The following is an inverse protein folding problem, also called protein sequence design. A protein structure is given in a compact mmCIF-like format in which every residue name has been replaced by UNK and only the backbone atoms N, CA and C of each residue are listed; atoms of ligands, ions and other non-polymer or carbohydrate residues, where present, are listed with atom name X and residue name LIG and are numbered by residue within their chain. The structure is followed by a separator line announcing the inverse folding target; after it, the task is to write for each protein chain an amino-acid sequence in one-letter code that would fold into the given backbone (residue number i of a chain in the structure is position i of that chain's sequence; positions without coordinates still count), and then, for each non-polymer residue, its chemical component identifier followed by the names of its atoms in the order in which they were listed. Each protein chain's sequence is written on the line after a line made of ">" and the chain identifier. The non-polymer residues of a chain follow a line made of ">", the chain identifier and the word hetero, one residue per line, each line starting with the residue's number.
data_IF_042611418432
#
_entry.id   IF_042611418432
#
_cell.length_a   1.000
_cell.length_b   1.000
_cell.length_c   1.000
_cell.angle_alpha   90.00
_cell.angle_beta   90.00
_cell.angle_gamma   90.00
#
_symmetry.space_group_name_H-M   'P 1'
#
loop_
_entity.id
_entity.type
_entity.pdbx_description
1 polymer ?
#
# COMPACT_ATOMS: atom_id res chain seq x y z
N UNK A 1 2.64 -9.68 -23.92
CA UNK A 1 3.04 -10.29 -22.82
C UNK A 1 2.21 -10.06 -21.56
N UNK A 2 1.24 -10.33 -20.42
CA UNK A 2 1.00 -10.16 -19.25
C UNK A 2 1.53 -9.54 -18.35
N UNK A 3 2.18 -8.57 -17.40
CA UNK A 3 2.80 -8.07 -16.06
C UNK A 3 2.65 -8.93 -15.28
N UNK A 4 3.66 -9.21 -14.76
CA UNK A 4 3.28 -10.42 -13.17
C UNK A 4 3.00 -9.49 -12.05
N UNK A 5 2.94 -10.07 -11.12
CA UNK A 5 2.26 -8.97 -9.71
C UNK A 5 3.62 -8.43 -9.11
N UNK A 6 4.74 -8.77 -9.39
CA UNK A 6 6.45 -7.82 -9.04
C UNK A 6 6.39 -7.02 -9.98
N UNK A 7 6.19 -7.10 -11.10
CA UNK A 7 6.50 -5.99 -12.34
C UNK A 7 5.45 -4.99 -12.11
N UNK A 8 3.99 -5.37 -11.42
CA UNK A 8 2.82 -4.28 -11.13
C UNK A 8 3.53 -3.69 -10.25
N UNK A 9 3.94 -4.24 -9.02
CA UNK A 9 4.83 -3.52 -7.70
C UNK A 9 5.47 -2.67 -7.84
N UNK A 10 6.48 -2.97 -8.83
CA UNK A 10 7.92 -2.58 -9.18
C UNK A 10 7.68 -1.47 -10.53
N UNK A 11 6.51 -1.40 -10.81
CA UNK A 11 6.15 -0.05 -11.90
C UNK A 11 6.87 1.19 -11.30
N UNK A 12 7.20 1.75 -12.06
CA UNK A 12 8.26 3.36 -12.41
C UNK A 12 7.03 4.09 -12.28
N UNK A 13 6.57 4.68 -11.62
CA UNK A 13 5.10 5.83 -10.87
C UNK A 13 5.56 6.20 -10.12
N UNK A 14 5.07 8.02 -9.65
CA UNK A 14 5.39 8.15 -8.73
C UNK A 14 4.02 8.53 -7.78
N UNK A 15 3.90 8.92 -6.71
CA UNK A 15 2.60 9.23 -5.87
C UNK A 15 2.30 10.62 -6.27
N UNK A 16 1.23 10.58 -6.14
CA UNK A 16 0.23 12.32 -6.57
C UNK A 16 -0.33 12.63 -5.39
N UNK A 17 -0.41 13.86 -5.02
CA UNK A 17 -0.80 14.72 -4.34
C UNK A 17 -2.20 15.25 -4.38
N UNK A 18 -3.33 14.72 -4.85
CA UNK A 18 -4.84 15.13 -5.05
C UNK A 18 -5.75 16.20 -3.99
N UNK A 19 -6.48 17.41 -4.37
CA UNK A 19 -7.34 17.75 -3.57
C UNK A 19 -8.78 17.14 -3.98
N UNK A 20 -9.82 16.92 -2.87
CA UNK A 20 -10.48 15.82 -3.64
C UNK A 20 -11.78 17.17 -3.83
N UNK A 21 -12.55 16.75 -4.95
CA UNK A 21 -13.41 17.82 -4.95
C UNK A 21 -14.71 17.54 -4.62
N UNK A 22 -14.98 16.37 -4.20
CA UNK A 22 -15.87 15.34 -3.46
C UNK A 22 -15.75 14.86 -2.28
N UNK A 23 -16.62 14.25 -1.64
CA UNK A 23 -16.28 13.28 -0.32
C UNK A 23 -15.96 12.11 -0.89
N UNK A 24 -15.49 11.14 -0.24
CA UNK A 24 -15.32 10.08 -0.83
C UNK A 24 -14.64 9.22 -0.01
N UNK A 25 -15.61 8.03 0.57
CA UNK A 25 -14.95 7.27 1.44
C UNK A 25 -15.67 8.07 2.89
N UNK A 26 -13.85 7.52 3.77
CA UNK A 26 -14.25 8.83 5.09
C UNK A 26 -13.05 9.92 5.04
N UNK A 27 -13.35 10.79 3.98
CA UNK A 27 -12.68 12.02 3.61
C UNK A 27 -13.52 12.87 3.23
N UNK A 28 -13.51 14.19 3.89
CA UNK A 28 -14.25 15.18 4.02
C UNK A 28 -13.96 15.65 2.10
N UNK A 29 -14.85 16.61 1.16
CA UNK A 29 -14.61 17.32 0.66
C UNK A 29 -13.49 18.59 0.66
N UNK A 30 -12.53 19.01 -0.44
CA UNK A 30 -11.18 19.86 0.02
C UNK A 30 -10.20 19.22 0.96
N UNK A 31 -10.04 17.90 1.10
CA UNK A 31 -8.64 17.04 1.77
C UNK A 31 -7.67 17.18 0.41
N UNK A 32 -6.25 17.28 1.23
CA UNK A 32 -5.49 16.71 0.48
C UNK A 32 -5.03 15.46 0.22
N UNK A 33 -5.44 14.81 -0.82
CA UNK A 33 -5.18 13.46 -0.33
C UNK A 33 -4.15 12.80 -1.65
N UNK A 34 -3.38 11.94 -0.93
CA UNK A 34 -2.66 10.72 -1.51
C UNK A 34 -2.80 9.87 -2.32
N UNK A 35 -2.69 9.95 -3.22
CA UNK A 35 -2.73 8.63 -4.50
C UNK A 35 -1.10 7.92 -4.40
N UNK A 36 -1.40 6.75 -3.88
CA UNK A 36 -0.28 5.98 -3.55
C UNK A 36 0.42 5.01 -4.40
N UNK A 37 1.36 4.85 -4.42
CA UNK A 37 1.88 3.58 -5.87
C UNK A 37 2.19 2.21 -4.62
N UNK A 38 2.23 0.97 -5.40
CA UNK A 38 2.52 -0.48 -4.55
C UNK A 38 3.53 0.10 -3.81
N UNK A 39 4.92 0.49 -4.84
CA UNK A 39 6.21 0.91 -4.09
C UNK A 39 6.14 1.52 -2.58
N UNK A 40 5.04 2.57 -2.08
CA UNK A 40 5.17 3.27 -1.39
C UNK A 40 4.62 2.65 -0.35
N UNK A 41 3.57 2.09 -1.04
CA UNK A 41 3.07 0.65 0.43
C UNK A 41 3.53 -0.38 1.01
N UNK A 42 4.39 -0.78 0.09
CA UNK A 42 5.45 -2.05 0.30
C UNK A 42 6.83 -1.48 0.92
N UNK A 43 7.52 -0.61 0.64
CA UNK A 43 8.11 -0.18 1.20
C UNK A 43 7.64 0.09 3.42
N UNK A 44 6.95 0.66 2.91
CA UNK A 44 6.26 0.84 4.92
C UNK A 44 5.57 -0.94 5.20
N UNK A 45 5.22 -1.26 4.55
CA UNK A 45 4.98 -2.72 5.02
C UNK A 45 6.36 -3.58 5.43
N UNK A 46 7.58 -3.59 4.64
CA UNK A 46 8.72 -3.86 5.16
C UNK A 46 8.71 -3.54 6.45
N UNK A 47 9.23 -2.01 6.37
CA UNK A 47 9.29 -1.37 7.72
C UNK A 47 8.78 -2.04 9.46
N UNK A 48 7.74 -2.87 8.94
CA UNK A 48 6.64 -3.21 9.84
C UNK A 48 7.59 -4.48 11.15
N UNK A 49 8.23 -3.77 12.05
CA UNK A 49 8.92 -5.32 12.90
C UNK A 49 7.94 -6.60 13.29
N UNK A 50 8.67 -7.99 13.36
CA UNK A 50 7.93 -9.16 13.73
C UNK A 50 7.27 -8.52 15.49
N UNK A 51 6.35 -9.36 15.08
CA UNK A 51 5.11 -9.02 16.04
C UNK A 51 4.38 -8.07 16.26
N UNK A 52 4.99 -6.69 15.14
CA UNK A 52 3.47 -5.99 14.91
C UNK A 52 2.76 -5.84 13.84
N UNK A 53 1.32 -5.13 14.34
CA UNK A 53 0.78 -5.30 13.24
C UNK A 53 0.22 -3.94 13.36
N UNK A 54 -0.93 -2.87 11.83
CA UNK A 54 -0.56 -2.31 11.97
C UNK A 54 -2.35 -2.18 11.27
N UNK A 55 -3.37 -1.55 11.21
CA UNK A 55 -4.98 -1.11 10.98
C UNK A 55 -4.56 -0.10 9.37
N UNK A 56 -5.35 -1.12 8.31
CA UNK A 56 -5.30 0.11 7.31
C UNK A 56 -5.57 1.29 7.26
N UNK A 57 -6.39 1.75 8.39
CA UNK A 57 -5.99 3.02 8.82
C UNK A 57 -5.04 3.68 8.99
N UNK A 58 -4.18 3.14 10.29
CA UNK A 58 -2.75 3.72 10.56
C UNK A 58 -1.86 3.89 9.19
N UNK A 59 -1.69 2.57 8.30
CA UNK A 59 -1.03 2.77 7.00
C UNK A 59 -1.22 3.98 6.29
N UNK A 60 -2.52 4.31 5.91
CA UNK A 60 -3.13 5.81 5.40
C UNK A 60 -3.04 6.89 6.19
N UNK A 61 -2.46 6.63 7.05
CA UNK A 61 -2.17 8.14 8.18
C UNK A 61 -1.00 8.65 8.18
N UNK A 62 0.11 7.22 8.21
CA UNK A 62 1.44 7.32 8.34
C UNK A 62 2.09 7.73 6.70
N UNK A 63 1.44 7.05 5.25
CA UNK A 63 1.48 7.28 4.33
C UNK A 63 1.44 9.12 3.82
N UNK A 64 0.04 9.40 4.40
CA UNK A 64 -0.26 10.43 4.12
C UNK A 64 0.86 11.40 4.75
N UNK A 65 1.27 11.24 5.70
CA UNK A 65 2.19 12.34 6.57
C UNK A 65 3.59 12.49 5.77
N UNK A 66 3.96 11.11 4.82
CA UNK A 66 5.11 10.75 4.63
C UNK A 66 5.46 11.59 3.23
N UNK A 67 4.04 11.93 2.70
CA UNK A 67 3.75 12.75 1.18
C UNK A 67 3.30 14.01 1.62
N UNK A 68 3.09 14.67 3.00
CA UNK A 68 2.68 16.10 3.10
C UNK A 68 1.70 16.16 2.75
N UNK A 69 0.51 15.14 2.85
CA UNK A 69 -0.90 15.30 2.53
C UNK A 69 -1.81 15.35 3.84
N UNK A 70 -3.34 15.17 4.08
CA UNK A 70 -3.98 14.70 4.89
C UNK A 70 -4.41 13.53 5.11
N UNK A 71 -4.94 12.72 3.69
CA UNK A 71 -4.99 11.35 4.26
C UNK A 71 -4.75 10.65 2.99
N UNK A 72 -4.59 9.28 2.64
CA UNK A 72 -4.11 8.66 1.69
C UNK A 72 -5.78 8.08 1.08
N UNK A 73 -6.18 7.76 -0.37
CA UNK A 73 -7.06 6.96 -0.99
C UNK A 73 -7.28 5.96 -0.01
N UNK A 74 -8.46 5.54 -0.20
CA UNK A 74 -8.80 4.17 0.26
C UNK A 74 -8.83 3.12 -0.86
N UNK A 75 -9.10 3.43 -1.95
CA UNK A 75 -9.43 2.80 -3.31
C UNK A 75 -8.31 2.09 -3.58
N UNK A 76 -7.36 3.14 -3.58
CA UNK A 76 -5.93 2.73 -3.85
C UNK A 76 -5.25 2.11 -3.18
N UNK A 77 -5.45 2.50 -1.88
CA UNK A 77 -4.62 1.79 -0.63
C UNK A 77 -4.48 0.42 -1.28
N UNK A 78 -6.23 -0.09 -1.34
CA UNK A 78 -6.59 -1.38 -1.22
C UNK A 78 -5.80 -2.40 -2.98
N UNK A 79 -6.18 -1.59 -3.36
CA UNK A 79 -5.35 -2.30 -5.10
C UNK A 79 -4.25 -2.21 -4.57
N UNK A 80 -3.69 -1.41 -4.42
CA UNK A 80 -1.86 -1.61 -4.26
C UNK A 80 -1.69 -2.51 -3.13
N UNK A 81 -2.56 -2.92 -1.90
CA UNK A 81 -2.27 -4.14 -0.30
C UNK A 81 -2.38 -5.29 -1.84
N UNK A 82 -3.56 -5.39 -2.53
CA UNK A 82 -3.46 -6.77 -3.32
C UNK A 82 -2.21 -6.85 -3.89
N UNK A 83 -1.72 -5.67 -4.62
CA UNK A 83 -0.44 -6.02 -5.64
C UNK A 83 0.57 -6.61 -4.66
N UNK A 84 0.57 -5.89 -3.60
CA UNK A 84 2.28 -6.14 -2.72
C UNK A 84 1.92 -7.88 -2.01
N UNK A 85 0.37 -7.82 -1.78
CA UNK A 85 -0.11 -9.52 -1.17
C UNK A 85 0.72 -10.39 -2.58
N UNK A 86 0.30 -10.49 -3.94
CA UNK A 86 0.42 -11.00 -5.02
C UNK A 86 1.78 -11.19 -5.20
N UNK A 87 2.32 -10.44 -5.04
CA UNK A 87 3.48 -10.20 -5.71
C UNK A 87 4.72 -10.47 -4.37
N UNK A 88 4.05 -10.66 -3.00
CA UNK A 88 4.99 -11.37 -2.03
C UNK A 88 4.85 -13.04 -2.17
N UNK A 89 3.58 -13.67 -2.87
CA UNK A 89 3.61 -14.90 -3.40
C UNK A 89 4.17 -15.20 -4.29
N UNK A 90 4.24 -14.59 -5.44
CA UNK A 90 5.26 -14.88 -6.70
C UNK A 90 6.53 -15.38 -6.16
N UNK A 91 6.92 -14.15 -5.32
CA UNK A 91 7.95 -14.32 -5.24
C UNK A 91 8.12 -15.37 -3.77
N UNK A 92 7.61 -16.06 -2.91
CA UNK A 92 7.67 -16.86 -1.97
C UNK A 92 7.47 -18.15 -3.13
N UNK A 93 6.60 -18.53 -4.27
CA UNK A 93 6.65 -19.15 -5.16
C UNK A 93 8.10 -19.41 -5.77
N UNK A 94 8.91 -18.38 -6.34
CA UNK A 94 10.20 -18.43 -6.90
C UNK A 94 11.19 -19.07 -6.47
N UNK A 95 11.20 -18.35 -4.66
CA UNK A 95 12.61 -18.34 -4.18
C UNK A 95 12.44 -19.05 -2.65
N UNK A 96 11.29 -19.54 -2.09
CA UNK A 96 11.07 -20.26 -0.79
C UNK A 96 11.58 -19.45 0.36
N UNK A 97 11.55 -18.35 0.28
CA UNK A 97 12.56 -17.44 1.42
C UNK A 97 11.49 -16.68 1.74
N UNK A 98 10.56 -16.73 3.14
CA UNK A 98 9.64 -16.18 3.82
C UNK A 98 9.80 -14.17 3.94
N UNK A 99 11.47 -14.50 4.52
CA UNK A 99 12.52 -13.36 5.55
C UNK A 99 12.58 -12.36 4.18
N UNK A 100 12.37 -12.71 2.95
CA UNK A 100 12.33 -11.95 1.53
C UNK A 100 11.09 -11.03 1.35
N UNK A 101 9.91 -11.75 1.22
CA UNK A 101 8.65 -11.44 1.18
C UNK A 101 8.02 -10.21 1.80
N UNK A 102 7.13 -9.37 1.28
CA UNK A 102 6.40 -8.33 1.93
C UNK A 102 5.23 -8.87 3.14
N UNK A 103 5.75 -8.65 4.58
CA UNK A 103 5.03 -9.14 5.41
C UNK A 103 3.53 -8.16 5.30
N UNK A 104 2.60 -8.83 4.47
CA UNK A 104 1.46 -7.99 4.47
C UNK A 104 0.34 -8.34 5.58
N UNK A 105 0.20 -9.69 5.42
CA UNK A 105 0.01 -10.67 6.66
C UNK A 105 -0.31 -9.63 8.27
N UNK A 106 1.05 -8.90 8.23
CA UNK A 106 0.90 -7.67 9.38
C UNK A 106 -0.32 -6.85 9.07
N UNK A 107 -1.01 -6.45 8.04
CA UNK A 107 -1.72 -5.36 7.99
C UNK A 107 -3.19 -5.88 7.35
N UNK A 108 -3.29 -7.24 6.78
CA UNK A 108 -4.49 -7.96 6.13
C UNK A 108 -5.00 -8.43 7.69
N UNK A 109 -6.37 -7.77 7.81
CA UNK A 109 -6.97 -8.66 8.51
C UNK A 109 -7.82 -9.76 7.57
N UNK A 110 -8.47 -10.76 9.03
CA UNK A 110 -8.78 -12.30 8.69
C UNK A 110 -9.79 -11.96 8.39
N UNK A 111 -10.99 -10.95 8.41
CA UNK A 111 -12.51 -10.95 7.89
C UNK A 111 -12.81 -10.78 7.07
#
# INVERSE_FOLDING_TARGET
>A
MKKSWVEKRDVDKESQVKVNAKQFADIPVGTKMLIPTPKDLNKLVMDIPIGSFLFTREIRKKLAKNNNAEMTCPLVTGICMRIISEAAFEEYQSHNKIDKISPFCRIVEPD
#
